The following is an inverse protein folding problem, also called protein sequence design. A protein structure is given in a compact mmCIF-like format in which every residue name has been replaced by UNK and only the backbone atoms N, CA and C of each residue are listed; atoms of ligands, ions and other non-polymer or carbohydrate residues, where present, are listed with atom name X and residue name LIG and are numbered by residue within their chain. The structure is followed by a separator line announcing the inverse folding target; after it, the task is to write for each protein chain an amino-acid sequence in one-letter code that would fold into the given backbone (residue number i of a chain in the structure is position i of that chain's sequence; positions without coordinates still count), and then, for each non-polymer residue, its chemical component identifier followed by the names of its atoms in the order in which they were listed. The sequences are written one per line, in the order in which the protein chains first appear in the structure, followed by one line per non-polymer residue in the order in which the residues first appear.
data_IF_474654656619
#
_entry.id   IF_474654656619
#
_cell.length_a   1.000
_cell.length_b   1.000
_cell.length_c   1.000
_cell.angle_alpha   90.00
_cell.angle_beta   90.00
_cell.angle_gamma   90.00
#
_symmetry.space_group_name_H-M   'P 1'
#
loop_
_entity.id
_entity.type
_entity.pdbx_description
1 polymer ?
#
# COMPACT_ATOMS: atom_id res chain seq x y z
N UNK A 1 -11.01 5.25 -11.28
CA UNK A 1 -11.11 4.62 -9.95
C UNK A 1 -11.76 6.21 -9.20
N UNK A 2 -12.67 6.36 -8.43
CA UNK A 2 -12.82 8.15 -7.86
C UNK A 2 -12.79 7.47 -7.02
N UNK A 3 -11.68 8.89 -5.39
CA UNK A 3 -12.19 9.04 -4.12
C UNK A 3 -12.86 10.00 -4.26
N UNK A 4 -14.58 10.14 -3.25
CA UNK A 4 -15.08 11.10 -3.14
C UNK A 4 -15.32 11.56 -5.02
N UNK A 5 -15.05 13.25 -5.34
CA UNK A 5 -15.25 13.54 -6.92
C UNK A 5 -14.23 13.80 -7.55
N UNK A 6 -13.44 13.01 -6.90
CA UNK A 6 -11.58 13.37 -7.55
C UNK A 6 -11.33 11.60 -8.27
N UNK A 7 -10.88 11.61 -9.55
CA UNK A 7 -10.93 10.55 -10.42
C UNK A 7 -9.00 10.74 -9.91
N UNK A 8 -8.74 9.09 -9.90
CA UNK A 8 -7.40 8.36 -9.67
C UNK A 8 -7.19 8.19 -11.66
N UNK A 9 -6.17 9.25 -11.15
CA UNK A 9 -5.30 8.93 -12.66
C UNK A 9 -4.11 8.50 -13.14
N UNK A 10 -3.41 7.49 -13.81
CA UNK A 10 -2.25 7.10 -13.68
C UNK A 10 -1.72 7.98 -14.56
N UNK A 11 -2.00 8.89 -15.07
CA UNK A 11 -1.42 9.64 -16.31
C UNK A 11 -0.41 10.66 -15.43
N UNK A 12 -0.35 11.48 -14.66
CA UNK A 12 0.23 12.17 -13.59
C UNK A 12 1.40 11.29 -12.95
N UNK A 13 1.39 9.58 -13.24
CA UNK A 13 2.93 8.77 -12.65
C UNK A 13 3.62 9.44 -14.29
N UNK A 14 2.76 8.92 -15.23
CA UNK A 14 3.84 9.19 -16.34
C UNK A 14 4.38 10.70 -16.69
N UNK A 15 3.70 11.50 -16.38
CA UNK A 15 4.08 13.10 -16.38
C UNK A 15 4.72 13.21 -15.02
N UNK A 16 5.22 12.45 -14.02
CA UNK A 16 6.02 12.30 -12.79
C UNK A 16 7.69 11.81 -13.59
N UNK A 17 7.67 10.73 -14.06
CA UNK A 17 8.76 10.40 -15.00
C UNK A 17 9.32 11.00 -16.09
N UNK A 18 8.03 11.58 -16.70
CA UNK A 18 8.43 12.57 -18.05
C UNK A 18 9.54 13.44 -17.71
N UNK A 19 8.78 14.73 -16.63
CA UNK A 19 9.13 16.07 -16.62
C UNK A 19 9.97 15.99 -15.33
N UNK A 20 9.86 14.86 -14.31
CA UNK A 20 10.99 15.22 -13.48
C UNK A 20 12.60 14.60 -13.15
N UNK A 21 13.10 15.09 -12.99
CA UNK A 21 14.64 14.64 -12.64
C UNK A 21 14.43 12.91 -11.88
N UNK A 22 15.21 12.04 -12.53
CA UNK A 22 14.99 10.38 -11.85
C UNK A 22 15.74 10.43 -10.64
N UNK A 23 16.39 11.13 -10.04
CA UNK A 23 17.03 11.17 -8.83
C UNK A 23 16.18 11.78 -7.54
N UNK A 24 15.36 12.40 -8.19
CA UNK A 24 14.00 12.98 -7.15
C UNK A 24 12.86 11.90 -6.97
N UNK A 25 12.73 10.59 -7.59
CA UNK A 25 11.62 10.07 -7.51
C UNK A 25 11.96 9.09 -7.93
N UNK A 26 13.08 8.24 -8.24
CA UNK A 26 13.52 6.85 -8.59
C UNK A 26 12.64 5.99 -9.37
N UNK A 27 11.21 6.38 -10.43
CA UNK A 27 10.74 5.80 -10.66
C UNK A 27 11.30 5.83 -12.55
N UNK A 28 11.37 4.62 -13.47
CA UNK A 28 11.48 4.57 -14.85
C UNK A 28 10.07 4.44 -15.39
N UNK A 29 10.12 4.48 -16.55
CA UNK A 29 8.70 3.88 -17.24
C UNK A 29 8.50 2.68 -17.27
N UNK A 30 9.17 1.32 -17.17
CA UNK A 30 8.95 0.12 -16.80
C UNK A 30 8.31 -0.07 -15.17
N UNK A 31 8.71 0.91 -14.40
CA UNK A 31 7.78 0.91 -13.45
C UNK A 31 6.50 1.52 -13.16
N UNK A 32 6.03 2.38 -14.20
CA UNK A 32 4.66 3.14 -14.26
C UNK A 32 3.56 2.02 -15.54
N UNK A 33 4.64 1.29 -16.36
CA UNK A 33 3.95 0.46 -17.46
C UNK A 33 3.19 -1.07 -16.81
N UNK A 34 2.15 -1.27 -17.35
CA UNK A 34 1.16 -2.04 -16.29
C UNK A 34 1.26 -3.57 -17.14
N UNK A 35 1.96 -3.61 -18.33
CA UNK A 35 2.69 -5.07 -18.66
C UNK A 35 3.28 -6.24 -17.79
N UNK A 36 3.59 -6.10 -16.75
CA UNK A 36 3.94 -6.73 -15.78
C UNK A 36 3.31 -6.75 -14.50
N UNK A 37 1.77 -7.73 -14.76
CA UNK A 37 1.16 -7.09 -13.06
C UNK A 37 1.66 -7.98 -11.95
N UNK A 38 2.70 -8.56 -12.22
CA UNK A 38 2.96 -9.29 -11.05
C UNK A 38 3.34 -8.39 -10.21
N UNK A 39 3.95 -7.30 -11.22
CA UNK A 39 5.43 -6.83 -10.30
C UNK A 39 5.14 -5.64 -9.25
N UNK A 40 4.88 -6.57 -7.99
CA UNK A 40 5.16 -6.00 -7.04
C UNK A 40 5.85 -4.67 -6.65
N UNK A 41 7.25 -4.79 -6.78
CA UNK A 41 8.52 -4.05 -6.81
C UNK A 41 8.31 -2.44 -7.35
N UNK A 42 7.60 -2.54 -8.36
CA UNK A 42 7.18 -1.71 -9.60
C UNK A 42 5.93 -0.99 -8.78
N UNK A 43 4.92 -1.67 -8.25
CA UNK A 43 4.00 -1.01 -7.71
C UNK A 43 4.51 -0.05 -6.10
N UNK A 44 5.03 -1.04 -5.06
CA UNK A 44 5.77 -0.10 -3.99
C UNK A 44 6.89 0.91 -4.23
N UNK A 45 7.75 1.12 -5.48
CA UNK A 45 7.97 1.97 -5.79
C UNK A 45 7.20 3.57 -6.49
N UNK A 46 6.19 3.37 -6.67
CA UNK A 46 4.92 4.06 -7.56
C UNK A 46 4.64 4.61 -6.15
N UNK A 47 4.41 4.13 -4.88
CA UNK A 47 4.40 4.27 -3.85
C UNK A 47 4.94 5.17 -2.50
N UNK A 48 6.13 5.14 -3.07
CA UNK A 48 7.13 6.00 -2.67
C UNK A 48 6.69 7.76 -1.79
N UNK A 49 7.12 7.84 -1.05
CA UNK A 49 6.99 9.58 0.16
C UNK A 49 7.59 10.35 -0.84
N UNK A 50 8.49 10.55 -2.02
CA UNK A 50 8.97 10.98 -2.94
C UNK A 50 7.96 11.63 -4.04
N UNK A 51 7.52 9.88 -4.44
CA UNK A 51 6.52 10.26 -5.68
C UNK A 51 5.41 11.06 -5.17
N UNK A 52 4.68 11.09 -3.91
CA UNK A 52 3.63 11.49 -3.96
C UNK A 52 3.96 12.72 -3.37
N UNK A 53 4.98 13.35 -2.97
CA UNK A 53 5.51 15.03 -2.65
C UNK A 53 5.57 15.86 -4.10
N UNK A 54 5.76 14.92 -4.94
CA UNK A 54 6.39 15.47 -6.16
C UNK A 54 4.88 15.76 -6.41
N UNK A 55 3.89 14.80 -6.92
CA UNK A 55 2.83 14.88 -7.50
C UNK A 55 2.00 15.52 -6.51
N UNK A 56 2.04 16.18 -5.16
CA UNK A 56 0.96 17.50 -4.17
C UNK A 56 1.79 18.66 -4.43
N UNK A 57 3.14 18.17 -4.87
CA UNK A 57 3.75 19.88 -5.03
C UNK A 57 3.29 20.40 -6.28
N UNK A 58 3.53 19.60 -6.86
CA UNK A 58 3.26 20.32 -8.51
C UNK A 58 1.88 20.20 -8.98
N UNK A 59 1.32 19.24 -8.68
CA UNK A 59 -0.07 18.96 -10.05
C UNK A 59 -1.20 19.27 -8.65
N UNK A 60 -0.95 19.44 -7.39
CA UNK A 60 -1.63 19.85 -6.33
C UNK A 60 -3.09 18.68 -6.19
N UNK A 61 -4.49 20.02 -6.36
CA UNK A 61 -5.57 19.93 -6.15
C UNK A 61 -6.07 18.06 -7.51
N UNK A 62 -5.50 18.32 -8.52
CA UNK A 62 -5.81 16.93 -9.31
C UNK A 62 -4.97 15.85 -9.05
N UNK A 63 -4.35 15.75 -8.52
CA UNK A 63 -3.36 14.66 -7.58
C UNK A 63 -3.74 13.91 -6.56
N UNK A 64 -4.61 14.96 -5.72
CA UNK A 64 -5.31 14.51 -4.11
C UNK A 64 -5.29 13.15 -4.29
N UNK A 65 -6.37 12.30 -4.96
CA UNK A 65 -7.10 11.22 -4.91
C UNK A 65 -6.33 9.99 -5.03
N UNK A 66 -5.47 10.29 -6.32
CA UNK A 66 -4.49 9.48 -6.61
C UNK A 66 -2.86 9.40 -5.42
N UNK A 67 -2.43 10.52 -4.77
CA UNK A 67 -1.88 10.36 -3.61
C UNK A 67 -2.48 9.76 -2.33
N UNK A 68 -3.83 10.03 -2.36
CA UNK A 68 -4.41 9.57 -1.05
C UNK A 68 -4.37 7.99 -1.59
N UNK A 69 -4.54 7.42 -2.49
CA UNK A 69 -4.69 6.20 -2.88
C UNK A 69 -3.21 5.52 -2.96
N UNK A 70 -1.86 5.72 -3.27
CA UNK A 70 -0.94 5.68 -3.00
C UNK A 70 -0.33 5.55 -1.46
N UNK A 71 -0.79 6.81 -0.55
CA UNK A 71 -0.52 6.39 0.36
C UNK A 71 -1.48 5.50 1.28
N UNK A 72 -2.33 5.16 0.68
CA UNK A 72 -3.46 3.76 1.51
C UNK A 72 -2.41 2.92 1.19
N UNK A 73 -2.11 2.32 0.10
CA UNK A 73 -1.45 1.59 -0.72
C UNK A 73 -0.05 1.03 0.24
N UNK A 74 0.78 2.06 0.38
CA UNK A 74 2.01 2.09 0.88
C UNK A 74 1.52 1.96 2.79
N UNK A 75 0.71 2.32 3.76
CA UNK A 75 0.34 2.02 4.99
C UNK A 75 0.06 0.40 4.67
N UNK A 76 -0.67 0.43 4.14
CA UNK A 76 -1.21 -1.24 4.22
C UNK A 76 -0.08 -1.85 4.45
N UNK A 77 0.78 -1.94 2.82
CA UNK A 77 2.13 -2.98 2.93
C UNK A 77 3.59 -2.29 4.48
N UNK A 78 3.13 -1.28 4.66
CA UNK A 78 4.27 -0.78 5.60
C UNK A 78 3.80 -1.42 7.03
N UNK A 79 2.16 -1.70 7.41
CA UNK A 79 1.60 -1.92 8.06
C UNK A 79 2.01 -3.63 8.44
N UNK A 80 2.23 -4.15 7.34
CA UNK A 80 2.41 -6.06 7.26
C UNK A 80 3.46 -6.59 6.99
N UNK A 81 4.61 -5.44 6.15
CA UNK A 81 5.67 -6.37 6.24
C UNK A 81 6.74 -5.80 6.46
N UNK A 82 6.63 -4.00 6.93
CA UNK A 82 7.90 -3.50 7.16
C UNK A 82 8.56 -3.82 8.48
N UNK A 83 9.52 -4.16 9.19
CA UNK A 83 10.10 -4.53 10.07
C UNK A 83 10.89 -3.61 11.34
N UNK A 84 10.81 -2.58 10.46
CA UNK A 84 11.43 -1.56 11.43
C UNK A 84 10.17 -0.46 11.64
N UNK A 85 8.95 -0.58 11.21
CA UNK A 85 7.71 0.17 12.13
C UNK A 85 7.14 -0.60 13.20
N UNK A 86 7.77 0.14 14.70
CA UNK A 86 6.59 -0.09 15.61
C UNK A 86 5.15 -0.29 16.13
N UNK A 87 4.77 -0.75 16.71
CA UNK A 87 3.91 -1.61 16.72
C UNK A 87 2.36 -0.51 16.87
N UNK A 88 2.57 0.68 17.74
CA UNK A 88 1.63 1.98 17.29
C UNK A 88 1.83 2.38 16.47
N UNK A 89 2.54 2.81 15.55
CA UNK A 89 2.55 3.31 14.58
C UNK A 89 2.39 2.31 13.17
N UNK A 90 2.09 1.11 13.28
CA UNK A 90 1.55 -0.33 12.16
C UNK A 90 0.14 -0.40 12.52
N UNK A 91 -0.41 -0.34 13.61
CA UNK A 91 -1.76 -0.29 13.68
C UNK A 91 -2.56 1.20 13.71
N UNK A 92 -1.95 2.19 13.27
CA UNK A 92 -2.23 3.69 13.10
C UNK A 92 -2.17 3.44 11.75
N UNK A 93 -1.25 2.95 10.74
CA UNK A 93 -1.29 2.86 9.52
C UNK A 93 -2.29 2.04 8.99
N UNK A 94 -2.66 0.57 9.23
CA UNK A 94 -3.16 -0.14 9.06
C UNK A 94 -4.83 0.34 9.36
N UNK A 95 -5.28 1.05 10.24
CA UNK A 95 -6.71 1.23 10.59
C UNK A 95 -6.84 2.68 9.93
N UNK A 96 -5.78 3.34 9.67
CA UNK A 96 -6.27 4.79 8.84
C UNK A 96 -6.31 4.60 7.74
N UNK A 97 -6.09 3.37 6.88
CA UNK A 97 -6.14 2.90 5.37
C UNK A 97 -7.62 1.70 5.55
N UNK A 98 -8.32 1.32 6.85
CA UNK A 98 -9.05 0.35 6.94
C UNK A 98 -10.50 1.73 6.90
N UNK A 99 -10.30 2.93 7.64
CA UNK A 99 -11.00 3.92 7.45
C UNK A 99 -11.25 4.53 6.43
N UNK A 100 -10.60 4.84 5.74
CA UNK A 100 -10.33 5.34 4.29
C UNK A 100 -11.08 4.45 3.25
N UNK A 101 -10.81 3.42 3.22
CA UNK A 101 -11.85 2.27 2.55
C UNK A 101 -12.95 2.22 2.91
N UNK A 102 -13.43 2.30 4.08
CA UNK A 102 -14.55 2.23 4.78
C UNK A 102 -15.79 3.62 4.13
N UNK A 103 -14.66 4.77 3.81
CA UNK A 103 -15.47 5.90 3.68
C UNK A 103 -15.76 6.24 1.76
N UNK A 104 -14.68 5.46 1.58
CA UNK A 104 -14.57 5.55 -0.09
C UNK A 104 -16.01 4.70 -0.51
N UNK A 105 -16.02 3.12 0.24
CA UNK A 105 -17.16 2.20 -0.27
C UNK A 105 -18.02 2.75 -0.16
N UNK A 106 -17.88 3.11 1.27
CA UNK A 106 -19.72 4.23 1.39
C UNK A 106 -20.09 5.41 0.42
N UNK A 107 -19.21 6.11 -0.28
CA UNK A 107 -19.18 7.24 -1.33
C UNK A 107 -19.72 6.45 -2.88
N UNK A 108 -19.02 5.72 -2.69
CA UNK A 108 -19.21 5.15 -3.93
C UNK A 108 -18.60 3.47 -4.42
N UNK A 109 -19.67 3.02 -4.63
CA UNK A 109 -19.56 1.37 -4.68
C UNK A 109 -19.02 0.81 -5.72
N UNK A 110 -19.54 1.72 -7.12
CA UNK A 110 -19.33 1.18 -8.29
C UNK A 110 -18.03 1.43 -8.78
N UNK A 111 -17.24 2.51 -8.25
CA UNK A 111 -15.85 2.77 -8.56
C UNK A 111 -15.12 2.53 -7.29
N UNK A 112 -15.09 1.38 -6.92
CA UNK A 112 -14.39 0.64 -5.80
C UNK A 112 -13.39 -0.27 -6.13
N UNK A 113 -12.11 -0.38 -5.41
CA UNK A 113 -11.60 -1.65 -5.55
C UNK A 113 -12.11 -2.76 -5.00
N UNK A 114 -11.57 -4.36 -5.61
CA UNK A 114 -12.60 -5.21 -5.25
C UNK A 114 -13.08 -5.68 -4.40
N UNK A 115 -14.14 -6.15 -4.14
CA UNK A 115 -14.85 -6.46 -3.00
C UNK A 115 -13.73 -7.40 -1.86
N UNK A 116 -12.80 -8.51 -2.27
CA UNK A 116 -12.22 -9.51 -2.33
C UNK A 116 -11.51 -8.41 -1.52
N UNK A 117 -10.52 -7.79 -2.35
CA UNK A 117 -8.85 -7.06 -1.55
C UNK A 117 -9.74 -6.04 -0.68
N UNK A 118 -11.14 -5.35 -0.40
CA UNK A 118 -11.30 -4.75 0.63
C UNK A 118 -11.46 -5.89 2.13
N UNK A 119 -12.05 -6.87 1.63
CA UNK A 119 -12.25 -7.83 3.03
C UNK A 119 -11.23 -8.23 3.29
N UNK A 120 -10.38 -8.88 2.87
CA UNK A 120 -9.19 -9.25 3.04
C UNK A 120 -8.43 -8.10 3.87
N UNK A 121 -8.34 -6.81 3.11
CA UNK A 121 -7.52 -5.74 3.88
C UNK A 121 -8.42 -5.90 5.34
N UNK A 122 -9.48 -5.74 5.51
CA UNK A 122 -10.12 -5.79 6.66
C UNK A 122 -10.10 -6.85 7.56
N UNK A 123 -10.23 -8.19 7.42
CA UNK A 123 -10.20 -9.55 8.35
C UNK A 123 -8.85 -9.36 8.82
N UNK A 124 -7.58 -8.65 7.99
CA UNK A 124 -6.19 -9.06 8.44
C UNK A 124 -5.49 -7.78 9.24
N UNK A 125 -6.84 -6.70 9.26
CA UNK A 125 -6.30 -5.49 10.06
C UNK A 125 -7.04 -6.23 11.30
N UNK A 126 -8.09 -6.35 11.27
CA UNK A 126 -8.89 -7.01 12.79
C UNK A 126 -7.99 -8.37 13.16
N UNK A 127 -7.97 -8.70 12.20
CA UNK A 127 -6.99 -10.16 13.15
C UNK A 127 -5.46 -9.48 13.86
N UNK A 128 -5.04 -8.70 13.26
CA UNK A 128 -3.75 -7.76 13.61
C UNK A 128 -4.05 -7.54 14.56
N UNK A 129 -4.86 -6.54 15.58
CA UNK A 129 -5.14 -6.06 16.41
C UNK A 129 -6.19 -7.54 17.60
N UNK A 130 -6.43 -8.39 17.32
CA UNK A 130 -6.83 -9.39 18.11
C UNK A 130 -5.35 -9.89 18.57
N UNK A 131 -4.52 -10.38 17.29
CA UNK A 131 -3.28 -10.95 18.01
C UNK A 131 -2.26 -9.97 18.52
N UNK A 132 -2.18 -8.95 18.85
CA UNK A 132 -1.89 -7.45 19.11
C UNK A 132 -2.45 -7.93 20.62
N UNK A 133 -3.88 -7.74 20.96
CA UNK A 133 -4.49 -7.52 22.18
C UNK A 133 -3.70 -9.18 22.88
N UNK A 134 -4.15 -10.28 22.26
CA UNK A 134 -3.93 -11.26 22.44
C UNK A 134 -1.99 -11.40 23.18
N UNK A 135 -1.09 -10.87 22.50
CA UNK A 135 0.09 -11.10 22.98
C UNK A 135 0.39 -9.78 24.09
N UNK A 136 -0.31 -9.23 24.29
CA UNK A 136 -0.40 -8.24 25.31
C UNK A 136 -0.12 -8.43 26.35
N UNK A 137 -1.80 -9.36 26.60
CA UNK A 137 -2.24 -9.91 27.25
C UNK A 137 -1.72 -10.82 28.54
N UNK A 138 -0.77 -11.78 27.53
CA UNK A 138 -0.01 -12.77 27.44
C UNK A 138 1.30 -12.51 28.11
N UNK A 139 1.69 -11.43 28.06
CA UNK A 139 3.24 -10.46 27.93
C UNK A 139 4.11 -11.19 27.10
N UNK A 140 3.68 -11.40 26.37
CA UNK A 140 4.37 -11.89 24.72
C UNK A 140 4.63 -10.96 23.66
N UNK A 141 4.45 -9.54 23.85
CA UNK A 141 4.51 -8.96 22.90
C UNK A 141 5.81 -9.13 21.86
N UNK A 142 7.26 -9.46 22.61
CA UNK A 142 8.10 -10.00 21.50
C UNK A 142 8.20 -10.66 20.48
N UNK A 143 7.02 -11.69 20.50
CA UNK A 143 6.63 -12.32 18.99
C UNK A 143 5.82 -11.44 18.67
N UNK A 144 5.14 -10.72 18.72
CA UNK A 144 4.62 -9.88 17.19
C UNK A 144 5.08 -9.31 16.37
N UNK A 145 5.46 -10.52 15.32
CA UNK A 145 5.99 -10.25 13.91
C UNK A 145 5.44 -10.37 12.99
N UNK A 146 5.54 -9.15 12.09
CA UNK A 146 4.16 -9.20 11.30
C UNK A 146 4.57 -9.80 10.11
N UNK A 147 5.93 -10.01 9.92
CA UNK A 147 7.17 -9.98 8.48
C UNK A 147 7.30 -11.96 8.54
N UNK A 148 6.50 -12.47 9.62
CA UNK A 148 6.38 -13.78 9.50
C UNK A 148 5.14 -14.13 9.00
N UNK A 149 3.93 -13.37 9.33
CA UNK A 149 2.79 -13.71 8.82
C UNK A 149 2.46 -13.52 7.32
N UNK A 150 3.02 -13.32 6.77
CA UNK A 150 3.09 -13.28 4.96
C UNK A 150 3.29 -14.56 4.44
N UNK A 151 3.26 -14.99 3.22
CA UNK A 151 3.38 -15.70 2.51
C UNK A 151 4.36 -15.47 1.48
N UNK A 152 5.75 -14.35 1.39
CA UNK A 152 6.90 -14.29 1.05
C UNK A 152 7.67 -15.23 1.29
N UNK A 153 7.86 -16.11 2.41
CA UNK A 153 8.53 -17.07 1.84
C UNK A 153 8.51 -19.05 1.68
N UNK A 154 6.84 -18.59 1.33
CA UNK A 154 6.82 -19.53 0.66
C UNK A 154 7.19 -19.30 -0.97
N UNK A 155 6.74 -17.74 -1.40
CA UNK A 155 7.46 -17.59 -2.87
C UNK A 155 8.90 -17.84 -3.03
N UNK A 156 9.78 -17.29 -2.27
CA UNK A 156 11.13 -17.38 -2.02
C UNK A 156 11.47 -18.75 -2.47
N UNK A 157 10.47 -19.73 -1.52
CA UNK A 157 10.91 -21.20 -1.39
C UNK A 157 10.33 -22.00 -3.27
N UNK A 158 9.41 -21.60 -3.78
CA UNK A 158 8.82 -21.97 -4.95
C UNK A 158 9.61 -21.03 -6.36
N UNK A 159 10.44 -20.23 -5.93
CA UNK A 159 11.57 -19.37 -6.79
C UNK A 159 12.92 -20.34 -6.91
N UNK A 160 12.94 -20.96 -5.48
CA UNK A 160 14.30 -21.66 -5.53
C UNK A 160 14.03 -23.16 -6.40
N UNK A 161 13.16 -23.61 -5.81
CA UNK A 161 12.86 -24.66 -6.74
C UNK A 161 12.51 -24.71 -8.21
N UNK A 162 11.97 -23.47 -8.79
CA UNK A 162 12.03 -23.41 -10.35
C UNK A 162 13.60 -22.59 -10.80
N UNK A 163 14.41 -22.56 -10.05
CA UNK A 163 15.87 -21.93 -10.55
C UNK A 163 16.79 -23.40 -10.30
N UNK A 164 16.22 -24.45 -9.78
CA UNK A 164 17.14 -26.03 -9.94
C UNK A 164 16.63 -26.70 -10.69
#
# INVERSE_FOLDING_TARGET
LYIGYNFISPAFLEFVVKYHPKGEHSLNVGDVNVNDKMNVHSALKICQPEVTNILETYYGAETKALVLYLKVMRYIHESFENEYVNVSTRLFKAWFSVFILRMWRSHNKSNFITNNTYTCIEVNVHSFVIVYRMLRNTNRLKYFRTSLMSSQPSEWFFRRLRSM
#
